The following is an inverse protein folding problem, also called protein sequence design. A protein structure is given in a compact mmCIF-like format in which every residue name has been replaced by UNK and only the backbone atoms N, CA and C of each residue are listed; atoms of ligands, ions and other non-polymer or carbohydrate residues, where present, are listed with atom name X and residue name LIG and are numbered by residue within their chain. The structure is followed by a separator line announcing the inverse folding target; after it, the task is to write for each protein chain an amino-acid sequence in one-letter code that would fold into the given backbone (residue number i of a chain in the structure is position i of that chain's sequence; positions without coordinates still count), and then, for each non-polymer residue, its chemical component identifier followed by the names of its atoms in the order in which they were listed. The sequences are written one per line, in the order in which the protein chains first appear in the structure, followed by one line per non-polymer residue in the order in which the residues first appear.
data_IF_950852067816
#
_entry.id   IF_950852067816
#
_cell.length_a   1.000
_cell.length_b   1.000
_cell.length_c   1.000
_cell.angle_alpha   90.00
_cell.angle_beta   90.00
_cell.angle_gamma   90.00
#
_symmetry.space_group_name_H-M   'P 1'
#
loop_
_entity.id
_entity.type
_entity.pdbx_description
1 polymer ?
#
# COMPACT_ATOMS: atom_id res chain seq x y z
N UNK A 1 38.20 -33.09 -13.05
CA UNK A 1 37.48 -34.21 -12.84
C UNK A 1 38.00 -34.89 -11.58
N UNK A 2 36.33 -34.93 -10.59
CA UNK A 2 36.07 -35.58 -10.01
C UNK A 2 35.20 -36.44 -9.66
N UNK A 3 35.48 -37.72 -8.98
CA UNK A 3 34.68 -38.93 -9.07
C UNK A 3 33.54 -38.66 -8.22
N UNK A 4 32.12 -38.88 -8.25
CA UNK A 4 31.12 -39.08 -7.96
C UNK A 4 30.42 -40.06 -7.18
N UNK A 5 30.43 -40.38 -5.99
CA UNK A 5 30.78 -41.17 -4.58
C UNK A 5 29.04 -41.82 -4.27
N UNK A 6 28.97 -42.86 -4.35
CA UNK A 6 27.53 -43.75 -3.75
C UNK A 6 27.82 -43.48 -2.23
N UNK A 7 26.06 -43.83 -1.62
CA UNK A 7 25.93 -43.64 -0.45
C UNK A 7 25.55 -44.68 0.11
N UNK A 8 26.30 -45.12 1.62
CA UNK A 8 25.59 -45.63 2.77
C UNK A 8 27.30 -46.35 3.33
N UNK A 9 26.69 -45.83 4.85
CA UNK A 9 27.55 -46.40 6.07
C UNK A 9 27.82 -45.25 7.09
N UNK A 10 27.21 -45.82 8.39
CA UNK A 10 26.99 -45.08 9.39
C UNK A 10 28.20 -45.17 10.78
N UNK A 11 28.06 -43.67 11.14
CA UNK A 11 28.15 -43.28 12.97
C UNK A 11 29.85 -43.17 13.08
N UNK A 12 29.92 -41.61 14.06
CA UNK A 12 28.93 -41.72 15.43
C UNK A 12 29.16 -40.06 15.68
N UNK A 13 28.89 -39.42 16.39
CA UNK A 13 28.47 -38.43 16.28
C UNK A 13 29.53 -37.51 17.68
N UNK A 14 29.73 -36.25 16.88
CA UNK A 14 30.14 -35.20 17.85
C UNK A 14 29.29 -34.00 17.96
N UNK A 15 28.71 -33.99 19.32
CA UNK A 15 28.15 -32.86 19.79
C UNK A 15 28.72 -31.42 19.71
N UNK A 16 28.55 -30.36 18.38
CA UNK A 16 29.01 -28.94 18.45
C UNK A 16 27.77 -28.07 18.88
N UNK A 17 27.38 -27.95 20.37
CA UNK A 17 26.39 -27.26 20.26
C UNK A 17 26.99 -25.82 19.88
N UNK A 18 26.74 -25.77 18.90
CA UNK A 18 26.04 -24.18 18.01
C UNK A 18 24.74 -23.97 17.78
N UNK A 19 24.40 -22.89 18.87
CA UNK A 19 23.12 -22.82 18.54
C UNK A 19 22.74 -21.23 17.35
N UNK A 20 22.76 -21.95 16.32
CA UNK A 20 22.07 -21.23 14.85
C UNK A 20 20.99 -21.35 14.78
N UNK A 21 20.20 -20.73 15.69
CA UNK A 21 18.43 -20.19 15.55
C UNK A 21 18.46 -19.31 16.49
N UNK A 22 18.36 -17.86 16.55
CA UNK A 22 17.36 -16.91 16.55
C UNK A 22 16.51 -16.08 15.94
N UNK A 23 15.64 -16.10 15.40
CA UNK A 23 14.70 -15.64 14.26
C UNK A 23 15.14 -14.08 14.22
N UNK A 24 14.97 -13.18 12.97
CA UNK A 24 15.43 -11.65 12.73
C UNK A 24 13.71 -11.46 13.94
N UNK A 25 13.98 -11.48 14.83
CA UNK A 25 12.60 -10.78 16.01
C UNK A 25 13.34 -9.61 16.65
N UNK A 26 14.49 -9.45 16.50
CA UNK A 26 15.32 -8.58 17.23
C UNK A 26 15.07 -6.97 16.28
N UNK A 27 14.30 -5.73 16.14
CA UNK A 27 14.47 -4.64 15.84
C UNK A 27 15.21 -3.64 16.46
N UNK A 28 16.05 -3.35 15.89
CA UNK A 28 17.11 -1.72 16.13
C UNK A 28 16.35 -0.70 17.00
N UNK A 29 16.99 -0.94 18.41
CA UNK A 29 16.35 0.22 19.34
C UNK A 29 17.39 1.18 19.28
N UNK A 30 17.03 2.75 18.54
CA UNK A 30 17.65 3.98 19.34
C UNK A 30 18.25 4.35 20.62
N UNK A 31 19.10 4.26 20.95
CA UNK A 31 19.82 4.62 22.28
C UNK A 31 18.86 5.99 23.08
N UNK A 32 17.73 5.72 24.42
CA UNK A 32 17.66 6.91 24.74
C UNK A 32 18.54 7.81 24.82
N UNK A 33 17.34 8.89 24.73
CA UNK A 33 18.07 10.17 25.46
C UNK A 33 17.86 10.38 25.95
N UNK A 34 18.83 10.36 27.36
CA UNK A 34 18.18 11.49 28.90
C UNK A 34 17.46 13.02 28.49
N UNK A 35 16.37 13.54 28.51
CA UNK A 35 15.87 15.17 28.17
C UNK A 35 16.42 15.61 29.64
N UNK A 36 16.55 16.85 30.16
CA UNK A 36 16.55 17.43 31.58
C UNK A 36 15.19 17.74 32.43
N UNK A 37 15.12 17.65 33.28
CA UNK A 37 13.55 17.96 34.04
C UNK A 37 12.48 19.11 33.22
N UNK A 38 13.77 20.09 32.99
CA UNK A 38 13.16 21.61 32.35
C UNK A 38 12.88 21.09 30.88
N UNK A 39 13.33 20.20 29.72
CA UNK A 39 13.19 19.98 28.80
C UNK A 39 11.75 19.05 28.52
N UNK A 40 11.84 17.99 29.94
CA UNK A 40 10.70 16.88 30.02
C UNK A 40 9.14 17.91 30.04
N UNK A 41 9.57 19.19 31.24
CA UNK A 41 8.50 19.97 31.23
C UNK A 41 8.05 20.24 30.39
N UNK A 42 9.05 21.27 29.82
CA UNK A 42 8.27 21.92 28.27
C UNK A 42 8.06 21.14 27.33
N UNK A 43 8.47 19.67 27.36
CA UNK A 43 8.00 18.61 26.35
C UNK A 43 6.52 18.16 26.63
N UNK A 44 6.57 18.15 28.01
CA UNK A 44 5.17 17.93 28.34
C UNK A 44 3.81 18.54 28.52
N UNK A 45 4.63 20.18 28.51
CA UNK A 45 3.44 21.19 28.27
C UNK A 45 3.07 21.56 26.03
N UNK A 46 3.97 20.45 24.85
CA UNK A 46 3.58 20.61 23.74
C UNK A 46 3.06 19.57 23.36
N UNK A 47 2.78 18.44 24.45
CA UNK A 47 1.59 17.45 24.60
C UNK A 47 0.85 17.73 23.68
N UNK A 48 0.27 17.18 22.62
CA UNK A 48 -0.95 16.58 21.87
C UNK A 48 -2.01 16.57 22.82
N UNK A 49 -3.22 17.79 22.98
CA UNK A 49 -4.58 17.40 23.82
C UNK A 49 -5.24 16.10 23.40
N UNK A 50 -5.59 15.20 23.77
CA UNK A 50 -6.25 14.08 23.19
C UNK A 50 -7.73 14.50 23.47
N UNK A 51 -8.09 14.78 22.38
CA UNK A 51 -9.59 15.38 21.74
C UNK A 51 -10.09 13.89 21.61
N UNK A 52 -11.77 14.35 22.04
CA UNK A 52 -13.09 13.67 21.86
C UNK A 52 -13.84 13.97 20.76
N UNK A 53 -14.27 13.12 20.45
CA UNK A 53 -15.78 13.87 19.91
C UNK A 53 -16.71 14.10 21.21
N UNK A 54 -17.34 15.08 20.38
CA UNK A 54 -18.08 15.56 21.76
C UNK A 54 -19.51 15.10 21.63
N UNK A 55 -19.71 14.11 20.45
CA UNK A 55 -21.36 13.49 20.32
C UNK A 55 -21.26 12.01 20.41
N UNK A 56 -20.24 11.37 20.58
CA UNK A 56 -20.15 9.94 20.29
C UNK A 56 -20.09 9.43 21.54
N UNK A 57 -20.87 7.61 21.97
CA UNK A 57 -20.62 7.04 22.83
C UNK A 57 -19.21 6.40 22.33
N UNK A 58 -18.77 5.14 22.93
CA UNK A 58 -17.52 4.61 22.57
C UNK A 58 -16.84 3.85 21.09
N UNK A 59 -16.40 4.37 20.54
CA UNK A 59 -16.01 4.32 19.02
C UNK A 59 -15.77 2.81 19.08
N UNK A 60 -16.62 2.45 18.12
CA UNK A 60 -16.75 1.00 17.74
C UNK A 60 -16.04 0.56 16.47
N UNK A 61 -15.13 -0.48 16.18
CA UNK A 61 -14.40 -0.53 14.69
C UNK A 61 -14.58 -1.58 14.90
N UNK A 62 -14.68 -2.13 13.63
CA UNK A 62 -14.92 -3.42 13.03
C UNK A 62 -13.65 -3.86 11.80
N UNK A 63 -12.85 -5.39 12.53
CA UNK A 63 -11.95 -5.11 11.53
C UNK A 63 -12.11 -6.72 11.16
N UNK A 64 -11.70 -6.56 9.20
CA UNK A 64 -12.29 -8.01 8.62
C UNK A 64 -11.32 -8.95 8.13
N UNK A 65 -11.11 -9.78 7.22
CA UNK A 65 -9.91 -9.73 6.88
C UNK A 65 -8.55 -10.53 7.32
N UNK A 66 -8.45 -10.76 8.93
CA UNK A 66 -7.15 -10.88 9.72
C UNK A 66 -6.46 -9.41 9.74
N UNK A 67 -6.78 -8.03 10.05
CA UNK A 67 -5.73 -7.65 9.99
C UNK A 67 -4.37 -7.73 10.90
N UNK A 68 -3.56 -7.38 10.74
CA UNK A 68 -2.04 -7.68 11.35
C UNK A 68 -2.75 -6.63 12.71
N UNK A 69 -1.53 -7.81 13.98
CA UNK A 69 -2.14 -7.70 15.69
C UNK A 69 -1.33 -6.13 15.38
N UNK A 70 -0.43 -5.45 14.85
CA UNK A 70 0.26 -4.63 15.38
C UNK A 70 -0.98 -3.19 15.42
N UNK A 71 -1.79 -3.38 14.01
CA UNK A 71 -3.05 -1.91 13.85
C UNK A 71 -4.01 -2.77 14.97
N UNK A 72 -4.10 -4.25 15.33
CA UNK A 72 -5.72 -4.30 16.11
C UNK A 72 -4.89 -3.47 17.29
N UNK A 73 -4.03 -4.05 18.26
CA UNK A 73 -3.04 -3.41 19.51
C UNK A 73 -3.12 -1.95 19.73
N UNK A 74 -2.66 -1.41 18.33
CA UNK A 74 -2.88 0.08 18.33
C UNK A 74 -3.74 0.86 18.24
N UNK A 75 -4.92 0.26 17.73
CA UNK A 75 -6.74 0.79 17.74
C UNK A 75 -6.88 0.55 18.78
N UNK A 76 -6.81 -0.49 19.61
CA UNK A 76 -7.13 -0.73 21.19
C UNK A 76 -6.75 0.17 22.42
N UNK A 77 -4.87 0.38 21.60
CA UNK A 77 -4.46 0.96 22.77
C UNK A 77 -4.74 2.17 23.12
N UNK A 78 -5.54 3.16 22.35
CA UNK A 78 -6.57 4.41 22.20
C UNK A 78 -7.79 3.58 22.98
N UNK A 79 -8.31 2.80 23.40
CA UNK A 79 -9.97 2.49 24.13
C UNK A 79 -10.66 2.53 23.05
N UNK A 80 -10.40 2.17 21.83
CA UNK A 80 -11.66 1.67 21.06
C UNK A 80 -12.44 0.67 21.47
N UNK A 81 -13.54 0.25 21.39
CA UNK A 81 -14.37 -0.97 21.15
C UNK A 81 -13.95 -1.71 19.70
N UNK A 82 -12.72 -2.78 19.87
CA UNK A 82 -12.23 -3.22 18.57
C UNK A 82 -13.22 -4.76 18.50
N UNK A 83 -13.53 -4.71 17.60
CA UNK A 83 -14.18 -6.21 17.27
C UNK A 83 -13.15 -6.67 15.74
N UNK A 84 -12.64 -7.95 15.85
CA UNK A 84 -11.98 -8.16 14.86
C UNK A 84 -12.52 -9.59 14.41
N UNK A 85 -12.60 -9.84 13.07
CA UNK A 85 -12.73 -11.23 12.15
C UNK A 85 -11.82 -11.72 11.80
N UNK A 86 -11.24 -13.33 11.46
CA UNK A 86 -10.10 -13.37 10.58
C UNK A 86 -10.72 -14.01 9.08
N UNK A 87 -11.73 -13.45 8.95
CA UNK A 87 -12.80 -13.63 7.55
C UNK A 87 -13.49 -12.41 7.14
N UNK A 88 -13.32 -12.72 5.93
CA UNK A 88 -14.71 -11.29 5.12
C UNK A 88 -15.96 -11.68 5.79
N UNK A 89 -16.74 -10.64 4.92
CA UNK A 89 -18.58 -11.15 5.85
C UNK A 89 -19.34 -11.18 4.42
N UNK A 90 -20.01 -12.65 4.31
CA UNK A 90 -21.39 -12.65 3.20
C UNK A 90 -21.81 -10.72 3.76
N UNK A 91 -22.13 -10.36 2.40
CA UNK A 91 -23.22 -9.01 2.27
C UNK A 91 -24.13 -8.38 2.95
N UNK A 92 -25.15 -9.94 3.44
CA UNK A 92 -26.08 -9.55 4.31
C UNK A 92 -25.50 -9.05 5.93
N UNK A 93 -24.49 -9.97 6.08
CA UNK A 93 -24.23 -9.97 7.24
C UNK A 93 -23.48 -8.91 7.71
N UNK A 94 -22.17 -8.14 6.65
CA UNK A 94 -21.54 -7.11 6.78
C UNK A 94 -22.72 -5.96 6.85
N UNK A 95 -23.61 -5.57 5.88
CA UNK A 95 -24.62 -4.59 6.56
C UNK A 95 -25.15 -5.25 7.79
N UNK A 96 -25.77 -5.75 8.36
CA UNK A 96 -25.92 -5.70 9.29
C UNK A 96 -25.18 -5.41 10.53
N UNK A 97 -23.69 -5.66 10.92
CA UNK A 97 -22.73 -5.23 11.73
C UNK A 97 -22.52 -3.79 11.16
N UNK A 98 -22.42 -3.50 9.71
CA UNK A 98 -22.01 -2.17 9.82
C UNK A 98 -22.88 -0.74 10.16
N UNK A 99 -24.35 -0.99 10.08
CA UNK A 99 -25.58 0.30 10.84
C UNK A 99 -24.61 0.66 12.39
N UNK A 100 -23.67 0.05 13.36
CA UNK A 100 -23.25 0.37 14.81
C UNK A 100 -22.06 0.55 14.44
N UNK A 101 -21.01 1.05 13.45
CA UNK A 101 -19.87 0.90 13.64
C UNK A 101 -19.08 2.42 13.46
N UNK A 102 -18.26 2.81 13.97
CA UNK A 102 -17.34 4.64 13.38
C UNK A 102 -16.62 4.07 12.52
N UNK A 103 -15.89 3.00 12.61
CA UNK A 103 -14.58 2.57 11.74
C UNK A 103 -15.20 0.79 11.51
N UNK A 104 -14.51 1.35 9.64
CA UNK A 104 -14.23 -0.48 9.57
C UNK A 104 -13.11 -0.68 8.68
N UNK A 105 -12.48 -1.46 8.66
CA UNK A 105 -11.04 -1.99 8.49
C UNK A 105 -11.33 -3.13 7.37
N UNK A 106 -10.83 -3.10 6.53
CA UNK A 106 -10.83 -4.28 5.28
C UNK A 106 -9.61 -4.94 4.81
N UNK A 107 -9.73 -5.49 4.21
CA UNK A 107 -8.55 -6.06 2.92
C UNK A 107 -9.14 -6.17 1.62
N UNK A 108 -8.49 -6.99 0.81
CA UNK A 108 -8.86 -6.83 -0.89
C UNK A 108 -10.10 -8.04 -1.08
N UNK A 109 -10.78 -8.83 0.06
CA UNK A 109 -12.24 -10.01 -0.12
C UNK A 109 -13.72 -8.95 -0.38
N UNK A 110 -13.38 -8.03 1.38
CA UNK A 110 -14.52 -7.13 1.89
C UNK A 110 -15.00 -6.21 0.77
N UNK A 111 -16.52 -6.60 0.05
CA UNK A 111 -16.68 -5.54 -1.31
C UNK A 111 -17.62 -3.81 0.00
N UNK A 112 -17.00 -2.88 -0.06
CA UNK A 112 -18.16 -1.63 0.16
C UNK A 112 -18.34 -1.03 -0.78
N UNK A 113 -19.64 -1.94 -1.47
CA UNK A 113 -20.57 -1.22 -2.75
C UNK A 113 -21.41 0.08 -1.99
N UNK A 114 -22.13 0.73 -2.99
CA UNK A 114 -22.87 1.70 -2.17
C UNK A 114 -24.05 1.20 -1.68
N UNK A 115 -24.41 -0.62 -2.07
CA UNK A 115 -25.40 -0.54 -0.99
C UNK A 115 -25.34 -1.08 0.72
N UNK A 116 -23.80 -1.21 0.57
CA UNK A 116 -23.12 -1.53 1.72
C UNK A 116 -23.09 -0.44 2.77
N UNK A 117 -22.67 0.56 2.11
CA UNK A 117 -22.35 2.08 2.84
C UNK A 117 -23.77 2.62 2.94
N UNK A 118 -24.90 2.69 2.28
CA UNK A 118 -26.05 3.32 2.28
C UNK A 118 -26.48 3.06 3.44
N UNK A 119 -26.53 1.85 4.23
CA UNK A 119 -26.61 1.11 5.78
C UNK A 119 -25.83 1.64 6.72
N UNK A 120 -24.63 1.97 6.63
CA UNK A 120 -23.79 2.18 7.00
C UNK A 120 -24.15 4.04 7.93
N UNK A 121 -24.77 3.98 9.40
CA UNK A 121 -24.85 5.34 9.72
C UNK A 121 -24.33 6.07 10.56
N UNK A 122 -23.55 5.22 10.85
CA UNK A 122 -22.70 5.80 12.02
C UNK A 122 -21.30 5.99 11.34
N UNK A 123 -20.98 5.50 10.30
CA UNK A 123 -19.32 5.26 9.64
C UNK A 123 -18.70 6.55 9.10
N UNK A 124 -17.77 6.80 9.48
CA UNK A 124 -16.42 8.36 9.40
C UNK A 124 -15.59 7.76 9.15
N UNK A 125 -14.73 6.58 9.04
CA UNK A 125 -13.96 6.03 8.58
C UNK A 125 -13.66 4.68 7.65
N UNK A 126 -12.97 4.77 7.18
CA UNK A 126 -12.64 2.88 6.28
C UNK A 126 -11.06 3.16 6.27
N UNK A 127 -10.62 1.84 6.75
CA UNK A 127 -9.37 1.48 6.71
C UNK A 127 -8.67 0.51 6.00
N UNK A 128 -8.71 0.45 4.30
CA UNK A 128 -8.06 -0.20 3.38
C UNK A 128 -6.52 -0.63 4.00
N UNK A 129 -6.47 -1.77 4.97
CA UNK A 129 -5.14 -2.05 5.07
C UNK A 129 -4.72 -3.07 4.06
N UNK A 130 -4.52 -2.53 2.75
CA UNK A 130 -4.20 -3.16 1.71
C UNK A 130 -3.30 -1.77 0.73
N UNK A 131 -2.61 -2.08 -0.49
CA UNK A 131 -2.42 -1.35 -1.24
C UNK A 131 -3.44 -0.74 -2.19
N UNK A 132 -4.49 -1.41 -2.90
CA UNK A 132 -5.70 -1.10 -3.38
C UNK A 132 -7.35 -1.00 -2.53
N UNK A 133 -7.98 -0.29 -3.40
CA UNK A 133 -9.00 0.19 -2.75
C UNK A 133 -9.96 -0.15 -3.72
N UNK A 134 -10.24 -0.81 -4.36
CA UNK A 134 -11.11 -1.30 -5.75
C UNK A 134 -12.43 -1.72 -5.48
N UNK A 135 -12.06 -2.43 -3.80
CA UNK A 135 -13.43 -2.65 -3.27
C UNK A 135 -13.98 -1.94 -2.34
N UNK A 136 -13.58 -0.52 -2.33
CA UNK A 136 -14.63 0.40 -2.19
C UNK A 136 -15.22 1.43 -3.14
N UNK A 137 -16.38 1.85 -2.91
CA UNK A 137 -17.22 2.58 -3.53
C UNK A 137 -16.62 4.07 -2.84
N UNK A 138 -15.39 4.28 -3.42
CA UNK A 138 -14.97 6.15 -2.78
C UNK A 138 -15.75 6.91 -3.37
N UNK A 139 -16.53 7.00 -4.24
CA UNK A 139 -17.11 8.12 -4.89
C UNK A 139 -18.62 8.29 -3.52
N UNK A 140 -19.30 7.22 -3.68
CA UNK A 140 -20.25 7.25 -2.79
C UNK A 140 -20.10 7.32 -1.33
N UNK A 141 -18.71 6.92 -0.64
CA UNK A 141 -17.79 7.28 0.66
C UNK A 141 -17.77 8.72 0.86
N UNK A 142 -17.43 9.11 -0.02
CA UNK A 142 -16.89 10.54 -0.38
C UNK A 142 -18.08 11.41 -0.19
N UNK A 143 -18.97 11.11 -1.05
CA UNK A 143 -20.50 11.97 -0.79
C UNK A 143 -21.70 12.02 0.47
N UNK A 144 -20.88 11.03 1.33
CA UNK A 144 -21.66 10.31 2.87
C UNK A 144 -20.22 11.02 3.83
N UNK A 145 -19.45 11.85 3.34
CA UNK A 145 -18.40 11.96 4.32
C UNK A 145 -17.71 11.55 4.74
N UNK A 146 -17.59 10.13 4.53
CA UNK A 146 -16.94 8.52 5.01
C UNK A 146 -15.46 9.12 4.39
N UNK A 147 -14.32 9.05 5.20
CA UNK A 147 -12.83 9.12 4.74
C UNK A 147 -12.36 7.72 4.37
N UNK A 148 -11.58 7.10 3.64
CA UNK A 148 -10.61 6.07 2.87
C UNK A 148 -9.43 6.47 2.80
N UNK A 149 -8.83 5.52 3.76
CA UNK A 149 -7.37 5.27 4.12
C UNK A 149 -6.83 4.01 3.49
N UNK A 150 -5.58 3.98 2.87
CA UNK A 150 -4.98 2.78 2.16
C UNK A 150 -3.69 2.76 3.00
N UNK A 151 -2.57 2.38 2.64
CA UNK A 151 -1.16 1.62 2.79
C UNK A 151 0.05 1.80 1.42
N UNK A 152 -0.02 2.88 0.46
CA UNK A 152 0.16 2.75 -0.75
C UNK A 152 1.93 2.12 -0.65
N UNK A 153 2.47 2.73 -0.10
CA UNK A 153 4.28 2.55 -0.10
C UNK A 153 4.75 1.24 1.04
N UNK A 154 4.23 0.83 1.83
CA UNK A 154 4.52 -0.36 2.55
C UNK A 154 4.72 -1.56 2.13
N UNK A 155 4.75 -2.31 1.35
CA UNK A 155 5.18 -2.67 0.53
C UNK A 155 6.52 -2.78 -0.28
N UNK A 156 6.66 -1.73 -0.40
CA UNK A 156 8.05 -1.47 -1.89
C UNK A 156 9.58 -2.43 -1.69
N UNK A 157 9.63 -2.49 -0.30
CA UNK A 157 10.53 -2.99 0.12
C UNK A 157 10.65 -4.75 -0.12
N UNK A 158 9.31 -5.23 -0.27
CA UNK A 158 9.24 -6.58 -0.27
C UNK A 158 9.24 -7.17 -1.86
N UNK A 159 8.63 -5.90 -2.99
CA UNK A 159 8.46 -5.70 -4.35
C UNK A 159 9.72 -6.03 -4.81
N UNK A 160 10.70 -4.54 -4.40
CA UNK A 160 12.12 -4.89 -4.76
C UNK A 160 13.19 -6.01 -4.55
N UNK A 161 12.76 -6.59 -3.33
CA UNK A 161 13.17 -7.65 -3.08
C UNK A 161 13.15 -8.94 -3.43
N UNK A 162 11.92 -9.06 -4.18
CA UNK A 162 11.36 -9.97 -4.99
C UNK A 162 11.37 -10.09 -6.37
N UNK A 163 12.08 -8.72 -7.22
CA UNK A 163 12.06 -8.34 -8.01
C UNK A 163 14.00 -8.96 -8.43
N UNK A 164 14.78 -8.30 -6.89
CA UNK A 164 15.89 -8.98 -7.32
C UNK A 164 16.42 -10.50 -7.37
N UNK A 165 15.16 -11.10 -6.46
CA UNK A 165 15.71 -12.85 -6.32
C UNK A 165 15.31 -12.81 -7.83
N UNK A 166 14.04 -13.02 -8.52
CA UNK A 166 13.37 -12.68 -9.89
C UNK A 166 14.91 -12.79 -10.47
N UNK A 167 15.32 -11.81 -10.71
CA UNK A 167 16.32 -11.31 -11.77
C UNK A 167 17.53 -12.19 -11.51
N UNK A 168 17.50 -13.26 -10.33
CA UNK A 168 19.09 -13.59 -10.00
C UNK A 168 18.53 -15.37 -10.65
N UNK A 169 17.44 -15.64 -10.36
CA UNK A 169 16.70 -16.81 -10.36
C UNK A 169 16.29 -16.72 -12.21
N UNK A 170 16.14 -16.01 -12.95
CA UNK A 170 16.12 -16.20 -14.36
C UNK A 170 17.22 -16.00 -15.27
N UNK A 171 18.27 -15.00 -14.67
CA UNK A 171 19.74 -15.31 -15.28
C UNK A 171 20.66 -16.47 -15.20
N UNK A 172 19.89 -16.97 -14.06
CA UNK A 172 20.53 -18.47 -13.95
C UNK A 172 19.71 -19.73 -14.21
N UNK A 173 18.32 -19.68 -14.72
CA UNK A 173 17.55 -20.53 -14.63
C UNK A 173 16.58 -21.36 -13.77
N UNK A 174 16.85 -20.81 -12.68
CA UNK A 174 17.52 -21.70 -11.30
C UNK A 174 15.65 -22.91 -11.13
N UNK A 175 14.54 -21.96 -11.40
CA UNK A 175 13.11 -22.80 -11.05
C UNK A 175 13.16 -23.63 -12.30
N UNK A 176 13.95 -24.00 -13.66
CA UNK A 176 13.49 -25.12 -14.18
C UNK A 176 14.64 -25.90 -14.45
N UNK A 177 15.80 -25.52 -13.61
CA UNK A 177 16.28 -26.29 -13.31
C UNK A 177 16.19 -27.49 -11.80
N UNK A 178 15.32 -26.23 -10.45
CA UNK A 178 14.86 -26.82 -9.44
C UNK A 178 13.84 -28.47 -9.81
N UNK A 179 13.11 -27.52 -10.84
CA UNK A 179 11.64 -28.55 -11.76
C UNK A 179 12.51 -30.05 -12.30
N UNK A 180 13.39 -29.84 -13.03
CA UNK A 180 14.23 -31.09 -13.64
C UNK A 180 14.67 -32.02 -11.88
N UNK A 181 15.33 -31.69 -11.15
CA UNK A 181 15.88 -32.23 -10.48
C UNK A 181 14.90 -32.96 -9.59
N UNK A 182 13.47 -32.13 -9.45
CA UNK A 182 12.17 -32.92 -8.94
C UNK A 182 11.84 -34.01 -9.55
N UNK A 183 11.89 -34.27 -11.18
CA UNK A 183 11.89 -34.82 -12.07
C UNK A 183 13.01 -35.90 -11.91
N UNK A 184 14.01 -36.26 -11.16
CA UNK A 184 15.25 -37.03 -11.18
C UNK A 184 15.77 -37.12 -12.72
N UNK A 185 15.80 -35.73 -12.71
CA UNK A 185 16.86 -35.28 -14.15
C UNK A 185 18.00 -34.00 -13.91
N UNK A 186 19.24 -34.97 -14.23
CA UNK A 186 20.10 -34.07 -13.99
C UNK A 186 20.43 -33.74 -15.30
N UNK A 187 20.02 -32.69 -15.09
CA UNK A 187 20.80 -30.98 -15.97
C UNK A 187 21.89 -30.29 -15.70
N UNK A 188 23.12 -30.43 -15.46
CA UNK A 188 24.50 -29.46 -15.73
C UNK A 188 24.50 -28.69 -16.73
N UNK A 189 23.87 -27.78 -16.93
CA UNK A 189 24.95 -26.82 -17.98
C UNK A 189 25.17 -25.55 -17.27
N UNK A 190 26.20 -24.83 -18.24
CA UNK A 190 26.60 -23.37 -17.98
C UNK A 190 25.74 -22.39 -19.17
N UNK A 191 25.40 -23.15 -20.45
CA UNK A 191 24.76 -22.27 -21.46
C UNK A 191 23.72 -21.51 -20.95
N UNK A 192 23.65 -19.90 -21.42
CA UNK A 192 22.62 -18.80 -21.30
C UNK A 192 22.40 -19.00 -19.91
N UNK A 193 23.25 -18.97 -19.12
CA UNK A 193 23.41 -18.75 -17.71
C UNK A 193 24.42 -17.52 -17.50
N UNK A 194 23.54 -16.97 -16.73
CA UNK A 194 24.80 -15.78 -16.46
C UNK A 194 25.02 -15.04 -15.02
N UNK A 195 25.95 -14.38 -14.37
CA UNK A 195 26.09 -12.96 -13.68
C UNK A 195 25.52 -12.03 -13.98
N UNK A 196 24.30 -11.46 -12.62
CA UNK A 196 23.86 -10.32 -12.78
C UNK A 196 24.89 -8.79 -13.05
N UNK A 197 26.11 -9.47 -12.63
CA UNK A 197 26.95 -8.24 -12.13
C UNK A 197 27.52 -7.74 -13.27
N UNK A 198 27.94 -6.64 -14.17
CA UNK A 198 28.02 -6.25 -15.59
C UNK A 198 26.89 -6.01 -15.97
N UNK A 199 25.82 -6.47 -15.80
CA UNK A 199 24.05 -6.54 -16.63
C UNK A 199 23.61 -5.37 -16.31
N UNK A 200 22.86 -4.66 -17.37
CA UNK A 200 21.75 -3.46 -17.06
C UNK A 200 20.47 -3.53 -16.76
N UNK A 201 19.99 -3.48 -15.85
CA UNK A 201 19.16 -2.88 -15.41
C UNK A 201 17.77 -1.87 -15.71
N UNK A 202 17.47 -2.16 -16.84
CA UNK A 202 16.29 -1.01 -16.88
C UNK A 202 14.91 -0.84 -15.87
N UNK A 203 14.75 0.03 -15.75
CA UNK A 203 13.67 0.27 -14.47
C UNK A 203 12.48 1.28 -15.12
N UNK A 204 11.25 0.78 -15.60
CA UNK A 204 10.28 1.82 -15.81
C UNK A 204 9.44 2.19 -14.87
N UNK A 205 9.46 3.29 -14.80
CA UNK A 205 8.34 3.76 -13.46
C UNK A 205 9.87 4.01 -12.45
N UNK A 206 10.16 5.07 -11.96
CA UNK A 206 11.25 5.31 -10.85
C UNK A 206 10.76 6.05 -9.66
N UNK A 207 9.36 5.34 -9.37
CA UNK A 207 8.66 5.60 -7.98
C UNK A 207 9.71 5.21 -6.63
N UNK A 208 8.37 5.07 -5.51
CA UNK A 208 8.81 4.19 -4.89
C UNK A 208 9.60 2.81 -5.20
N UNK A 209 9.11 1.83 -5.58
CA UNK A 209 9.67 0.74 -6.03
C UNK A 209 10.96 0.65 -6.63
N UNK A 210 10.81 1.37 -8.07
CA UNK A 210 12.13 1.98 -8.50
C UNK A 210 13.31 2.06 -8.06
N UNK A 211 13.07 3.43 -7.36
CA UNK A 211 14.22 3.95 -6.80
C UNK A 211 14.67 3.06 -5.66
N UNK A 212 14.17 1.76 -4.84
CA UNK A 212 14.55 1.23 -4.00
C UNK A 212 15.26 0.31 -4.94
N UNK A 213 14.35 -0.58 -5.34
CA UNK A 213 15.17 -1.22 -6.41
C UNK A 213 16.56 -1.17 -7.25
N UNK A 214 16.54 0.25 -7.45
CA UNK A 214 18.04 0.92 -7.94
C UNK A 214 19.45 0.30 -7.31
N UNK A 215 19.22 1.06 -5.89
CA UNK A 215 20.06 0.74 -4.76
C UNK A 215 20.50 -0.77 -4.33
N UNK A 216 19.28 -1.55 -4.68
CA UNK A 216 19.74 -3.08 -4.66
C UNK A 216 20.34 -3.69 -5.47
N UNK A 217 19.78 -2.72 -6.72
CA UNK A 217 20.43 -3.70 -8.00
C UNK A 217 22.24 -3.23 -8.28
N UNK A 218 22.59 -2.05 -8.14
CA UNK A 218 23.64 -1.35 -7.83
C UNK A 218 24.66 -2.03 -6.81
N UNK A 219 24.29 -2.47 -5.36
CA UNK A 219 24.78 -2.80 -4.49
C UNK A 219 24.97 -4.47 -4.68
N UNK A 220 24.50 -5.23 -5.95
CA UNK A 220 24.78 -6.21 -6.70
C UNK A 220 25.72 -6.00 -7.78
N UNK A 221 25.95 -5.00 -8.29
CA UNK A 221 27.22 -4.64 -9.45
C UNK A 221 26.50 -4.63 -10.78
N UNK A 222 25.44 -4.09 -10.60
CA UNK A 222 24.45 -3.96 -11.92
C UNK A 222 24.54 -2.33 -12.38
N UNK A 223 24.55 -2.26 -13.57
CA UNK A 223 24.32 -0.87 -14.20
C UNK A 223 23.00 -0.63 -14.00
N UNK A 224 22.38 0.51 -13.15
CA UNK A 224 21.10 1.35 -13.07
C UNK A 224 20.65 1.91 -13.99
N UNK A 225 19.54 1.84 -15.49
CA UNK A 225 18.73 2.72 -15.65
C UNK A 225 17.28 2.98 -16.00
N UNK A 226 16.83 3.81 -15.76
CA UNK A 226 15.33 4.08 -15.52
C UNK A 226 14.83 5.12 -16.76
N UNK A 227 13.28 4.76 -17.01
CA UNK A 227 12.64 5.90 -17.86
C UNK A 227 11.23 6.25 -16.93
N UNK A 228 11.50 7.57 -16.83
CA UNK A 228 9.86 7.89 -16.07
C UNK A 228 9.29 9.17 -16.72
N UNK A 229 7.92 9.07 -16.82
CA UNK A 229 7.41 10.48 -17.51
C UNK A 229 7.80 11.69 -16.86
N UNK A 230 8.44 12.13 -15.53
CA UNK A 230 8.68 13.02 -15.32
C UNK A 230 10.16 12.81 -15.15
N UNK A 231 11.09 14.13 -14.71
CA UNK A 231 12.44 14.32 -14.64
C UNK A 231 12.72 14.09 -13.20
N UNK A 232 12.87 12.76 -12.33
CA UNK A 232 13.75 12.21 -11.35
C UNK A 232 15.01 12.93 -10.65
N UNK A 233 15.37 13.18 -9.75
CA UNK A 233 16.65 12.57 -9.32
C UNK A 233 16.90 11.35 -8.93
N UNK A 234 17.53 10.74 -9.82
CA UNK A 234 18.55 9.58 -9.76
C UNK A 234 19.39 9.44 -8.07
N UNK A 235 19.09 8.54 -7.30
CA UNK A 235 19.81 7.76 -6.59
C UNK A 235 20.88 6.77 -6.90
N UNK A 236 22.06 7.39 -6.25
CA UNK A 236 23.31 6.17 -6.88
C UNK A 236 23.63 6.97 -7.79
N UNK A 237 24.18 5.42 -8.48
CA UNK A 237 24.69 5.76 -10.21
C UNK A 237 23.67 6.05 -11.08
N UNK A 238 22.21 5.56 -10.74
CA UNK A 238 21.65 5.56 -11.72
C UNK A 238 21.22 6.36 -12.60
N UNK A 239 20.53 6.02 -13.61
CA UNK A 239 20.90 7.42 -15.17
C UNK A 239 19.41 6.81 -16.04
N UNK A 240 19.29 8.12 -16.00
CA UNK A 240 17.99 8.03 -16.58
C UNK A 240 17.80 8.36 -17.88
N UNK A 241 17.03 7.98 -18.70
CA UNK A 241 17.22 7.62 -20.07
C UNK A 241 15.87 8.40 -20.50
N UNK A 242 15.90 9.18 -21.85
CA UNK A 242 14.86 10.28 -22.29
C UNK A 242 13.96 9.38 -22.83
N UNK A 243 14.08 8.30 -23.63
CA UNK A 243 12.86 7.71 -24.06
C UNK A 243 12.73 6.20 -23.41
N UNK A 244 11.62 5.53 -23.46
CA UNK A 244 10.94 4.38 -23.04
C UNK A 244 12.32 3.26 -24.33
N UNK A 245 12.21 3.88 -25.34
CA UNK A 245 13.23 2.84 -26.49
C UNK A 245 14.31 3.05 -26.24
N UNK A 246 15.21 3.98 -25.99
CA UNK A 246 16.65 3.98 -25.05
C UNK A 246 16.62 3.16 -24.08
N UNK A 247 15.89 2.69 -23.11
CA UNK A 247 15.81 2.06 -22.15
C UNK A 247 15.70 0.62 -22.67
N UNK A 248 14.97 0.13 -23.50
CA UNK A 248 14.72 -1.11 -24.04
C UNK A 248 15.93 -1.86 -24.89
N UNK A 249 16.64 -0.81 -25.74
CA UNK A 249 17.49 -1.55 -26.15
C UNK A 249 18.77 -1.02 -25.48
N UNK A 250 19.08 -0.78 -24.33
CA UNK A 250 20.26 -0.89 -23.91
C UNK A 250 20.15 -1.77 -22.58
N UNK A 251 18.83 -2.50 -21.79
CA UNK A 251 18.46 -3.14 -20.96
C UNK A 251 19.03 -4.57 -20.70
N UNK A 252 19.67 -5.51 -20.68
CA UNK A 252 19.66 -6.68 -19.99
C UNK A 252 18.14 -7.50 -19.53
N UNK A 253 17.83 -6.71 -18.47
CA UNK A 253 16.63 -6.77 -17.62
C UNK A 253 15.77 -5.30 -17.53
N UNK A 254 14.38 -5.90 -18.14
CA UNK A 254 13.39 -4.64 -18.01
C UNK A 254 12.46 -5.29 -16.89
N UNK A 255 12.44 -3.94 -15.89
CA UNK A 255 11.19 -4.30 -14.67
C UNK A 255 10.58 -2.99 -14.82
N UNK A 256 9.12 -3.26 -15.15
CA UNK A 256 7.90 -1.75 -14.69
C UNK A 256 7.17 -2.17 -13.17
N UNK A 257 7.04 -0.77 -13.23
CA UNK A 257 6.88 -0.29 -11.77
C UNK A 257 6.12 0.72 -11.89
N UNK A 258 4.92 0.62 -12.91
CA UNK A 258 3.88 1.76 -13.36
C UNK A 258 2.61 1.46 -12.77
N UNK A 259 1.91 2.73 -12.59
CA UNK A 259 0.00 2.63 -11.97
C UNK A 259 -0.63 2.21 -13.03
N UNK A 260 -1.64 1.63 -13.21
CA UNK A 260 -2.34 1.33 -14.00
C UNK A 260 -3.72 2.51 -14.64
N UNK A 261 -3.33 3.22 -15.94
CA UNK A 261 -3.68 4.17 -16.29
C UNK A 261 -4.10 3.83 -17.82
N UNK A 262 -4.69 4.69 -18.59
CA UNK A 262 -5.10 4.36 -19.77
C UNK A 262 -3.79 4.27 -20.67
N UNK A 263 -2.45 5.22 -20.82
CA UNK A 263 -1.45 5.60 -20.87
C UNK A 263 -0.78 3.89 -20.56
N UNK A 264 -0.88 3.06 -19.49
CA UNK A 264 0.36 2.57 -19.15
C UNK A 264 -0.62 1.25 -19.39
N UNK A 265 -1.51 1.03 -20.46
CA UNK A 265 -2.14 -0.25 -20.24
C UNK A 265 -1.77 -0.47 -22.15
N UNK A 266 -1.39 -1.85 -21.72
CA UNK A 266 -0.74 -2.58 -22.80
C UNK A 266 0.36 -1.83 -23.66
N UNK A 267 1.06 -1.25 -22.51
CA UNK A 267 2.43 -0.02 -22.82
C UNK A 267 3.57 -1.17 -23.31
N UNK A 268 3.71 -2.39 -23.32
CA UNK A 268 4.62 -3.46 -23.24
C UNK A 268 3.74 -4.13 -24.49
N UNK A 269 3.95 -3.94 -25.61
CA UNK A 269 3.38 -4.77 -26.41
C UNK A 269 4.43 -5.32 -27.79
N UNK A 270 3.85 -5.95 -28.70
CA UNK A 270 4.76 -6.53 -30.03
C UNK A 270 5.68 -5.59 -30.13
N UNK A 271 5.81 -4.32 -29.95
CA UNK A 271 6.62 -3.76 -31.05
C UNK A 271 7.63 -2.67 -29.32
N UNK A 272 7.20 -3.31 -28.92
CA UNK A 272 8.11 -2.48 -27.09
C UNK A 272 9.28 -3.75 -27.03
N UNK A 273 8.46 -5.31 -26.83
CA UNK A 273 9.48 -6.23 -26.96
C UNK A 273 10.49 -6.57 -28.11
N UNK A 274 10.12 -5.78 -29.47
CA UNK A 274 10.85 -6.31 -30.28
C UNK A 274 11.93 -5.75 -30.01
N UNK A 275 12.39 -3.79 -29.42
CA UNK A 275 13.27 -3.39 -29.29
C UNK A 275 13.94 -4.08 -28.11
N UNK A 276 13.41 -4.44 -27.05
CA UNK A 276 14.14 -5.37 -26.12
C UNK A 276 15.59 -5.94 -26.87
N UNK A 277 16.57 -5.84 -25.66
CA UNK A 277 17.67 -6.90 -26.61
C UNK A 277 17.23 -8.16 -26.97
N UNK A 278 18.19 -8.84 -27.82
CA UNK A 278 17.74 -10.27 -27.88
C UNK A 278 18.54 -11.16 -26.80
N UNK A 279 17.61 -11.85 -26.38
CA UNK A 279 18.14 -13.03 -25.07
C UNK A 279 17.61 -11.82 -23.57
N UNK A 280 17.16 -10.54 -23.79
CA UNK A 280 16.82 -10.33 -22.26
C UNK A 280 15.45 -10.61 -21.77
N UNK A 281 15.34 -10.08 -20.57
CA UNK A 281 14.53 -10.59 -19.70
C UNK A 281 13.25 -9.44 -19.43
N UNK A 282 12.26 -10.06 -19.09
CA UNK A 282 11.17 -8.98 -18.64
C UNK A 282 10.78 -9.26 -17.17
N UNK A 283 9.88 -8.49 -16.19
CA UNK A 283 9.42 -8.34 -14.88
C UNK A 283 8.55 -7.69 -14.73
N UNK A 284 7.38 -7.71 -14.56
CA UNK A 284 6.01 -7.41 -14.08
C UNK A 284 5.54 -7.65 -12.54
N UNK A 285 5.90 -6.63 -11.50
CA UNK A 285 5.21 -7.09 -10.15
C UNK A 285 4.66 -5.22 -9.98
N UNK A 286 4.19 -5.46 -11.10
CA UNK A 286 3.48 -3.70 -10.62
C UNK A 286 1.55 -4.08 -11.24
N UNK A 287 1.42 -4.04 -12.60
CA UNK A 287 -0.31 -3.94 -12.84
C UNK A 287 0.02 -4.99 -14.26
N UNK A 288 -1.44 -6.02 -14.21
CA UNK A 288 -1.69 -6.57 -14.75
C UNK A 288 -1.91 -6.71 -16.13
N UNK A 289 -2.38 -5.19 -16.76
CA UNK A 289 -2.43 -4.67 -17.72
C UNK A 289 -1.79 -3.91 -18.36
N UNK A 290 -0.50 -4.04 -17.41
CA UNK A 290 1.15 -3.06 -18.68
C UNK A 290 1.41 -3.99 -19.54
N UNK A 291 1.54 -5.52 -19.54
CA UNK A 291 2.45 -6.21 -20.74
C UNK A 291 1.05 -6.72 -21.29
N UNK A 292 0.94 -6.67 -22.53
CA UNK A 292 0.18 -7.88 -23.84
C UNK A 292 0.99 -9.20 -23.18
N UNK A 293 -0.06 -9.73 -22.67
CA UNK A 293 0.69 -11.83 -22.66
C UNK A 293 0.58 -12.12 -23.39
N UNK A 294 0.08 -12.32 -24.69
CA UNK A 294 0.46 -12.90 -26.06
C UNK A 294 1.32 -12.90 -26.38
N UNK A 295 1.35 -11.63 -26.25
CA UNK A 295 2.91 -11.25 -27.48
C UNK A 295 3.65 -11.36 -26.69
N UNK A 296 4.12 -11.08 -25.38
CA UNK A 296 5.00 -12.00 -24.73
C UNK A 296 5.78 -13.35 -24.89
N UNK A 297 4.26 -14.21 -24.73
CA UNK A 297 4.30 -15.68 -24.82
C UNK A 297 4.95 -15.51 -26.17
N UNK A 298 4.19 -15.12 -27.69
CA UNK A 298 5.20 -15.42 -28.38
C UNK A 298 6.52 -14.90 -28.62
N UNK A 299 6.78 -13.80 -27.94
CA UNK A 299 8.44 -13.29 -28.31
C UNK A 299 9.03 -14.29 -27.61
N UNK A 300 8.60 -15.03 -26.23
CA UNK A 300 9.20 -15.99 -25.58
C UNK A 300 9.54 -17.54 -26.01
N UNK A 301 8.39 -17.79 -27.03
CA UNK A 301 8.80 -18.84 -28.00
C UNK A 301 9.66 -18.76 -28.89
N UNK A 302 9.66 -17.33 -29.77
CA UNK A 302 10.86 -16.68 -30.58
C UNK A 302 12.41 -17.34 -30.01
N UNK A 303 12.39 -17.16 -28.85
CA UNK A 303 13.80 -16.75 -27.95
C UNK A 303 13.43 -15.27 -28.44
N UNK A 304 13.59 -14.24 -28.50
CA UNK A 304 13.70 -12.81 -28.42
C UNK A 304 13.94 -12.57 -27.25
N UNK A 305 13.12 -13.14 -26.06
CA UNK A 305 12.92 -12.45 -24.80
C UNK A 305 13.37 -14.21 -23.89
N UNK A 306 14.35 -14.22 -23.55
CA UNK A 306 15.11 -15.49 -22.62
C UNK A 306 14.58 -16.33 -21.60
N UNK A 307 13.52 -14.91 -20.78
CA UNK A 307 13.18 -15.37 -19.51
C UNK A 307 11.93 -14.29 -19.02
N UNK A 308 11.15 -15.10 -18.15
CA UNK A 308 10.38 -13.49 -17.22
C UNK A 308 9.92 -13.88 -16.18
N UNK A 309 9.68 -12.82 -15.75
CA UNK A 309 8.73 -12.77 -14.77
C UNK A 309 7.63 -12.49 -14.28
N UNK A 310 5.99 -12.58 -13.62
CA UNK A 310 4.63 -12.22 -14.22
C UNK A 310 4.34 -12.53 -12.43
N UNK A 311 4.20 -11.25 -11.70
CA UNK A 311 3.31 -11.48 -10.35
C UNK A 311 1.65 -10.86 -10.38
N UNK A 312 1.90 -10.57 -11.49
CA UNK A 312 0.02 -9.76 -11.81
C UNK A 312 -0.58 -9.82 -13.18
N UNK A 313 -2.07 -10.13 -13.18
CA UNK A 313 -2.36 -10.70 -15.04
C UNK A 313 -3.67 -9.35 -14.78
N UNK A 314 -4.04 -9.54 -16.11
CA UNK A 314 -5.00 -9.03 -16.44
C UNK A 314 -6.72 -9.40 -15.67
N UNK A 315 -6.73 -10.68 -15.77
CA UNK A 315 -7.70 -11.44 -14.98
C UNK A 315 -6.86 -12.33 -13.63
N UNK A 316 -7.12 -12.32 -12.33
CA UNK A 316 -6.77 -12.52 -11.45
C UNK A 316 -8.23 -13.61 -10.37
N UNK A 317 -7.79 -14.94 -9.89
CA UNK A 317 -8.93 -15.50 -8.88
C UNK A 317 -9.20 -14.55 -7.85
N UNK A 318 -10.47 -14.86 -7.44
CA UNK A 318 -10.98 -14.13 -6.40
C UNK A 318 -10.55 -14.84 -4.66
N UNK A 319 -10.05 -16.37 -4.99
CA UNK A 319 -9.59 -16.76 -4.29
C UNK A 319 -8.31 -18.31 -4.22
N UNK A 320 -8.08 -18.38 -3.39
CA UNK A 320 -6.62 -19.96 -3.45
C UNK A 320 -7.57 -20.88 -4.01
N UNK A 321 -6.58 -21.33 -4.95
CA UNK A 321 -7.31 -22.56 -5.94
C UNK A 321 -6.59 -23.00 -7.27
N UNK A 322 -7.27 -24.11 -8.11
CA UNK A 322 -6.43 -24.22 -9.17
C UNK A 322 -7.46 -23.65 -10.35
N UNK A 323 -7.42 -22.10 -10.53
CA UNK A 323 -8.12 -21.27 -11.08
C UNK A 323 -6.83 -20.86 -12.43
N UNK A 324 -5.79 -20.58 -12.67
CA UNK A 324 -5.00 -20.44 -13.25
C UNK A 324 -4.58 -20.76 -14.59
N UNK A 325 -5.78 -20.99 -15.32
CA UNK A 325 -5.76 -21.91 -16.69
C UNK A 325 -6.36 -21.01 -17.44
N UNK A 326 -6.61 -21.54 -18.79
CA UNK A 326 -7.02 -20.92 -19.74
C UNK A 326 -9.10 -20.65 -20.11
N UNK A 327 -9.17 -21.19 -18.90
CA UNK A 327 -11.06 -20.29 -18.43
C UNK A 327 -10.75 -18.83 -17.85
N UNK A 328 -9.74 -18.45 -17.09
CA UNK A 328 -9.44 -17.30 -16.20
C UNK A 328 -8.61 -16.47 -17.08
N UNK A 329 -7.73 -17.17 -17.86
CA UNK A 329 -6.78 -16.35 -18.86
C UNK A 329 -6.56 -17.27 -19.99
N UNK A 330 -7.11 -16.79 -22.06
CA UNK A 330 -7.49 -17.04 -22.22
C UNK A 330 -6.32 -17.86 -22.98
N UNK A 331 -4.77 -17.16 -22.56
CA UNK A 331 -3.67 -17.59 -22.73
C UNK A 331 -2.64 -18.08 -21.98
N UNK A 332 -3.44 -18.94 -20.46
CA UNK A 332 -2.83 -19.17 -19.32
C UNK A 332 -2.73 -20.41 -19.03
N UNK A 333 -2.80 -21.46 -20.08
CA UNK A 333 -2.29 -22.52 -20.62
C UNK A 333 -0.78 -22.49 -21.59
N UNK A 334 -0.90 -21.47 -22.56
CA UNK A 334 0.36 -21.05 -23.03
C UNK A 334 1.60 -20.71 -22.48
N UNK A 335 0.83 -19.90 -21.49
CA UNK A 335 2.09 -18.92 -20.66
C UNK A 335 2.83 -20.28 -19.46
N UNK A 336 2.05 -21.23 -19.35
CA UNK A 336 2.45 -22.02 -18.48
C UNK A 336 3.34 -23.43 -18.60
N UNK A 337 3.51 -23.30 -20.39
CA UNK A 337 3.91 -23.93 -21.00
C UNK A 337 5.34 -23.81 -21.64
N UNK A 338 5.59 -22.07 -20.97
CA UNK A 338 7.21 -22.31 -21.28
C UNK A 338 7.98 -22.13 -20.61
N UNK A 339 9.36 -22.45 -20.76
CA UNK A 339 10.66 -22.60 -20.24
C UNK A 339 11.14 -20.65 -19.40
N UNK A 340 11.87 -21.01 -18.17
CA UNK A 340 12.59 -19.89 -17.54
C UNK A 340 11.37 -18.48 -17.86
N UNK A 341 10.29 -18.96 -16.86
CA UNK A 341 9.71 -18.36 -16.69
C UNK A 341 9.06 -18.73 -15.36
N UNK A 342 8.73 -17.35 -14.54
CA UNK A 342 8.05 -17.48 -12.83
C UNK A 342 7.28 -16.24 -13.01
N UNK A 343 6.05 -17.68 -12.23
CA UNK A 343 4.66 -17.30 -12.26
C UNK A 343 4.29 -17.21 -10.41
N UNK A 344 3.90 -15.77 -10.13
CA UNK A 344 3.72 -15.67 -8.63
C UNK A 344 2.04 -15.37 -8.73
N UNK A 345 1.58 -15.59 -7.68
CA UNK A 345 0.04 -15.64 -7.67
C UNK A 345 -0.06 -13.90 -6.33
N UNK A 346 0.17 -13.33 -7.43
CA UNK A 346 0.43 -11.55 -6.74
C UNK A 346 0.65 -11.40 -5.14
N UNK A 347 1.70 -11.51 -5.21
CA UNK A 347 2.54 -12.02 -3.69
C UNK A 347 3.97 -11.12 -3.80
N UNK A 348 3.94 -10.22 -4.40
CA UNK A 348 4.89 -8.93 -4.63
C UNK A 348 4.98 -8.29 -3.08
N UNK A 349 3.79 -8.12 -2.58
CA UNK A 349 3.57 -7.28 -1.35
C UNK A 349 3.30 -8.16 0.14
N UNK A 350 3.23 -9.71 -0.61
CA UNK A 350 2.71 -10.14 0.71
C UNK A 350 3.50 -10.57 1.81
N UNK A 351 4.43 -10.29 2.37
CA UNK A 351 5.38 -10.35 3.55
C UNK A 351 4.59 -9.69 4.82
N UNK A 352 5.47 -10.70 5.77
CA UNK A 352 4.87 -10.40 7.25
C UNK A 352 5.04 -9.23 7.97
N UNK A 353 6.66 -8.47 7.21
CA UNK A 353 6.93 -7.11 7.61
C UNK A 353 6.03 -6.14 6.68
N UNK A 354 5.41 -6.29 5.53
CA UNK A 354 4.59 -5.35 4.88
C UNK A 354 3.21 -5.71 5.63
N UNK A 355 2.59 -6.69 5.68
CA UNK A 355 1.47 -6.73 6.83
C UNK A 355 1.55 -6.03 8.13
N UNK A 356 2.81 -5.80 8.41
CA UNK A 356 3.00 -5.03 10.28
C UNK A 356 3.06 -3.53 9.84
N UNK A 357 3.66 -3.41 8.55
CA UNK A 357 3.75 -2.00 8.43
C UNK A 357 2.61 -1.43 7.90
N UNK A 358 1.53 -2.03 7.00
CA UNK A 358 0.45 -1.80 6.63
C UNK A 358 -0.32 -1.38 8.01
N UNK A 359 -0.66 -2.32 8.53
CA UNK A 359 -1.30 -2.42 10.48
C UNK A 359 -0.85 -0.63 10.75
N UNK A 360 0.15 -0.15 11.08
CA UNK A 360 0.70 0.61 11.63
C UNK A 360 0.32 1.57 10.36
N UNK A 361 0.21 2.07 9.52
CA UNK A 361 0.33 2.96 8.35
C UNK A 361 -1.24 3.73 8.48
N UNK A 362 -2.02 2.31 8.14
CA UNK A 362 -3.44 2.40 8.12
C UNK A 362 -4.10 2.95 9.26
N UNK A 363 -3.22 2.31 11.03
CA UNK A 363 -4.10 2.53 11.45
C UNK A 363 -3.64 3.73 12.83
N UNK A 364 -2.64 3.91 12.46
CA UNK A 364 -2.07 5.54 12.76
C UNK A 364 -2.72 6.65 11.87
N UNK A 365 -3.46 6.54 10.37
CA UNK A 365 -3.80 7.12 9.62
C UNK A 365 -5.61 7.18 9.91
N UNK A 366 -5.75 6.39 10.63
CA UNK A 366 -7.15 5.86 11.57
C UNK A 366 -7.17 6.73 12.81
N UNK A 367 -6.54 6.65 13.51
CA UNK A 367 -6.19 7.61 14.77
C UNK A 367 -6.24 8.97 14.62
N UNK A 368 -5.50 9.46 13.69
CA UNK A 368 -5.04 11.05 13.66
C UNK A 368 -6.70 11.05 12.74
N UNK A 369 -7.44 10.72 11.83
CA UNK A 369 -8.54 10.91 11.46
C UNK A 369 -9.68 11.29 12.47
N UNK A 370 -9.52 10.13 13.44
CA UNK A 370 -10.85 9.76 14.48
C UNK A 370 -10.03 11.10 15.66
N UNK A 371 -9.15 11.07 15.77
CA UNK A 371 -8.76 12.11 16.54
C UNK A 371 -8.63 13.48 16.82
N UNK A 372 -8.32 14.05 15.48
CA UNK A 372 -7.74 15.25 14.82
C UNK A 372 -8.52 15.64 13.83
N UNK A 373 -9.14 14.90 13.14
CA UNK A 373 -10.21 15.14 11.83
C UNK A 373 -8.47 15.61 10.58
N UNK A 374 -7.73 15.06 10.82
CA UNK A 374 -6.46 15.12 9.79
C UNK A 374 -7.00 14.02 8.67
N UNK A 375 -7.11 14.71 7.20
CA UNK A 375 -7.43 13.47 6.19
C UNK A 375 -5.99 13.08 4.93
N UNK A 376 -4.89 14.07 5.61
CA UNK A 376 -3.58 13.86 4.53
C UNK A 376 -3.76 12.24 4.64
N UNK A 377 -3.06 11.78 3.12
CA UNK A 377 -3.10 10.79 2.48
C UNK A 377 -4.68 9.73 2.71
N UNK A 378 -5.84 10.63 2.48
CA UNK A 378 -7.08 9.77 2.38
C UNK A 378 -6.76 9.91 0.71
N UNK A 379 -7.78 8.97 0.09
CA UNK A 379 -7.66 8.30 -1.32
C UNK A 379 -8.96 8.95 -2.08
N UNK A 380 -10.02 9.79 -1.09
CA UNK A 380 -11.47 10.21 -1.60
C UNK A 380 -12.12 11.32 -0.98
N UNK A 381 -11.08 12.20 0.20
CA UNK A 381 -11.22 13.30 0.48
C UNK A 381 -10.32 14.36 0.18
N UNK A 382 -10.86 15.44 0.37
CA UNK A 382 -9.29 16.86 0.46
C UNK A 382 -8.57 16.65 1.29
N UNK A 383 -7.73 17.07 1.23
CA UNK A 383 -6.20 16.72 2.25
C UNK A 383 -5.87 17.85 2.90
N UNK A 384 -6.28 17.65 4.68
CA UNK A 384 -6.41 18.69 5.46
C UNK A 384 -5.64 18.42 6.99
N UNK A 385 -4.85 19.30 7.18
CA UNK A 385 -4.10 19.55 8.19
C UNK A 385 -4.18 20.56 8.92
N UNK A 386 -4.01 20.70 10.42
CA UNK A 386 -3.65 21.50 11.46
C UNK A 386 -2.63 21.20 12.24
N UNK A 387 -1.65 21.51 12.79
CA UNK A 387 -1.04 21.49 14.24
C UNK A 387 -2.16 21.25 15.02
N UNK A 388 -1.31 20.16 16.22
CA UNK A 388 -2.82 19.79 17.08
C UNK A 388 -2.61 20.75 18.44
N UNK A 389 -4.03 20.70 19.21
CA UNK A 389 -4.18 21.52 20.00
C UNK A 389 -3.08 20.78 21.20
N UNK A 390 -2.73 21.48 22.07
CA UNK A 390 -1.77 21.34 23.33
C UNK A 390 -2.63 21.48 24.49
N UNK A 391 -1.85 20.81 25.27
CA UNK A 391 -2.56 21.12 26.98
C UNK A 391 -2.78 21.95 27.49
N UNK A 392 -2.12 23.21 27.02
CA UNK A 392 -2.64 24.80 27.29
C UNK A 392 -3.32 25.64 26.56
N UNK A 393 -4.45 24.51 25.62
CA UNK A 393 -5.15 25.31 25.13
C UNK A 393 -6.53 24.48 25.71
N UNK A 394 -6.97 24.21 26.81
CA UNK A 394 -7.97 23.52 27.63
C UNK A 394 -9.79 23.51 26.79
N UNK A 395 -9.22 25.28 26.58
CA UNK A 395 -10.55 25.93 26.33
C UNK A 395 -11.04 26.11 24.62
N UNK A 396 -10.37 25.03 24.21
CA UNK A 396 -9.89 25.06 22.76
C UNK A 396 -11.13 23.96 21.90
N UNK A 397 -11.93 23.79 20.92
CA UNK A 397 -12.87 22.58 20.13
C UNK A 397 -12.34 23.08 18.94
N UNK A 398 -11.91 21.71 18.34
CA UNK A 398 -11.58 22.04 17.02
C UNK A 398 -13.07 21.34 16.49
N UNK A 399 -13.65 21.89 15.15
CA UNK A 399 -14.58 21.90 14.00
C UNK A 399 -14.00 21.39 12.81
N UNK A 400 -14.81 20.21 12.71
CA UNK A 400 -15.01 19.62 11.65
C UNK A 400 -15.91 20.15 10.47
N UNK A 401 -15.46 20.46 9.20
CA UNK A 401 -17.25 20.72 8.45
C UNK A 401 -17.40 20.13 6.82
N UNK A 402 -17.72 19.18 6.96
CA UNK A 402 -17.80 18.31 5.44
C UNK A 402 -19.08 18.70 4.67
N UNK A 403 -18.71 19.41 3.87
CA UNK A 403 -19.52 20.26 2.90
C UNK A 403 -19.85 20.23 1.44
N UNK A 404 -20.69 20.41 0.78
CA UNK A 404 -20.92 20.57 -0.56
C UNK A 404 -20.06 21.51 -1.30
N UNK A 405 -19.76 21.90 -2.12
CA UNK A 405 -18.22 22.48 -2.68
C UNK A 405 -19.35 23.74 -3.24
N UNK A 406 -19.87 24.43 -2.54
CA UNK A 406 -20.85 25.30 -3.31
C UNK A 406 -20.61 26.81 -2.59
N UNK A 407 -20.90 27.75 -3.72
CA UNK A 407 -20.70 29.80 -3.05
C UNK A 407 -21.01 29.55 -1.98
N UNK A 408 -20.43 30.50 -1.25
CA UNK A 408 -21.05 31.18 0.23
C UNK A 408 -21.29 30.45 1.17
N UNK A 409 -20.41 28.66 1.43
CA UNK A 409 -20.46 28.25 2.17
C UNK A 409 -19.55 28.54 3.41
N UNK A 410 -18.58 29.10 3.36
CA UNK A 410 -17.52 29.23 3.76
C UNK A 410 -17.75 31.15 5.40
N UNK A 411 -18.33 31.57 4.26
CA UNK A 411 -19.26 32.52 4.71
C UNK A 411 -20.10 32.45 6.48
N UNK A 412 -21.05 31.39 6.05
CA UNK A 412 -22.14 31.23 6.59
C UNK A 412 -21.49 30.05 7.57
N UNK A 413 -20.53 29.73 7.58
CA UNK A 413 -19.80 29.06 8.57
C UNK A 413 -18.98 30.10 9.59
N UNK A 414 -18.45 30.89 9.03
CA UNK A 414 -17.41 31.72 9.41
C UNK A 414 -18.77 32.90 10.55
N UNK A 415 -19.86 33.17 10.15
CA UNK A 415 -21.09 33.81 10.62
C UNK A 415 -21.38 33.02 11.80
N UNK A 416 -21.04 32.01 11.59
CA UNK A 416 -21.98 30.76 12.89
C UNK A 416 -20.58 30.77 13.72
N UNK A 417 -19.14 30.90 13.51
CA UNK A 417 -18.12 30.52 14.26
C UNK A 417 -17.90 32.02 14.87
N UNK A 418 -18.39 33.33 14.26
CA UNK A 418 -18.53 34.39 14.62
C UNK A 418 -18.21 34.92 16.21
N UNK A 419 -19.44 34.21 17.00
CA UNK A 419 -19.16 34.33 18.32
C UNK A 419 -18.13 34.00 19.33
N UNK A 420 -16.99 33.00 18.55
CA UNK A 420 -15.98 32.99 19.06
C UNK A 420 -14.44 32.96 18.36
N UNK A 421 -13.47 33.19 18.66
CA UNK A 421 -12.31 33.34 18.24
C UNK A 421 -12.16 31.97 17.49
N UNK A 422 -11.63 31.89 16.08
CA UNK A 422 -10.81 31.57 15.26
C UNK A 422 -9.59 31.63 15.04
N UNK A 423 -8.74 31.11 16.04
CA UNK A 423 -7.29 31.02 16.00
C UNK A 423 -6.60 30.00 14.87
N UNK A 424 -6.96 28.91 14.15
CA UNK A 424 -7.04 28.02 13.08
C UNK A 424 -7.89 28.02 11.91
N UNK A 425 -7.71 28.13 11.13
CA UNK A 425 -8.65 27.77 9.75
C UNK A 425 -8.12 26.91 8.43
N UNK A 426 -8.10 26.02 8.10
CA UNK A 426 -8.07 25.49 6.80
C UNK A 426 -9.34 25.21 6.15
N UNK A 427 -9.40 24.83 4.64
CA UNK A 427 -9.94 24.86 3.58
C UNK A 427 -9.31 23.70 2.57
N UNK A 428 -9.98 22.91 2.06
CA UNK A 428 -9.42 22.31 0.62
C UNK A 428 -10.65 21.80 0.02
N UNK A 429 -10.78 21.50 -0.88
CA UNK A 429 -12.03 21.09 -1.82
C UNK A 429 -11.50 20.07 -3.08
N UNK A 430 -12.24 19.27 -3.14
CA UNK A 430 -11.94 17.68 -4.51
C UNK A 430 -13.63 17.72 -4.83
N UNK A 431 -13.60 18.06 -6.18
CA UNK A 431 -14.67 17.80 -6.51
C UNK A 431 -16.01 18.78 -6.35
N UNK A 432 -17.02 17.71 -5.54
CA UNK A 432 -18.35 18.68 -5.52
C UNK A 432 -18.27 18.20 -3.88
N UNK A 433 -16.74 17.85 -3.44
CA UNK A 433 -16.83 18.05 -1.49
C UNK A 433 -15.80 19.12 -0.89
N UNK A 434 -16.25 19.95 0.09
CA UNK A 434 -14.90 19.94 0.48
C UNK A 434 -15.26 20.25 1.95
N UNK A 435 -13.79 20.14 2.56
CA UNK A 435 -13.55 19.85 3.77
C UNK A 435 -12.62 21.41 4.67
N UNK A 436 -13.45 21.24 5.66
CA UNK A 436 -13.14 22.62 6.66
C UNK A 436 -12.57 22.37 7.75
N UNK A 437 -11.63 22.51 8.50
CA UNK A 437 -11.25 22.31 9.84
C UNK A 437 -10.92 23.58 10.36
N UNK A 438 -11.19 24.19 11.54
CA UNK A 438 -10.85 25.17 12.47
C UNK A 438 -11.11 24.96 13.82
N UNK A 439 -9.42 25.44 14.27
CA UNK A 439 -9.97 25.74 15.75
C UNK A 439 -10.18 27.09 16.38
N UNK A 440 -11.20 26.92 17.55
CA UNK A 440 -11.74 27.85 18.10
C UNK A 440 -11.57 28.22 19.16
N UNK A 441 -11.33 29.03 19.85
CA UNK A 441 -11.23 29.15 21.60
C UNK A 441 -12.20 29.99 22.35
N UNK A 442 -11.94 29.79 23.39
CA UNK A 442 -12.84 30.17 24.43
C UNK A 442 -14.35 29.65 24.24
N UNK A 443 -14.27 28.03 24.13
CA UNK A 443 -15.83 27.63 23.73
C UNK A 443 -15.94 26.93 24.92
N UNK A 444 -17.29 27.51 25.78
CA UNK A 444 -18.07 26.47 27.00
C UNK A 444 -18.45 25.03 26.28
N UNK A 445 -18.30 24.38 27.08
CA UNK A 445 -19.23 22.87 26.61
C UNK A 445 -20.69 22.72 26.48
N UNK A 446 -21.01 24.03 27.24
CA UNK A 446 -22.94 24.34 26.97
C UNK A 446 -23.01 25.19 25.38
N UNK A 447 -22.20 25.90 24.74
CA UNK A 447 -22.12 26.51 23.25
C UNK A 447 -21.90 25.42 22.30
N UNK A 448 -21.05 23.89 22.44
CA UNK A 448 -20.94 23.43 21.87
C UNK A 448 -22.73 22.87 21.03
N UNK A 449 -23.17 22.47 21.84
CA UNK A 449 -24.67 22.06 21.48
C UNK A 449 -25.25 22.47 20.04
N UNK A 450 -25.14 24.26 20.59
CA UNK A 450 -25.95 25.05 20.13
C UNK A 450 -25.21 24.98 18.64
N UNK A 451 -23.46 25.37 18.74
CA UNK A 451 -22.59 25.29 17.64
C UNK A 451 -22.93 24.19 16.61
N UNK A 452 -23.19 22.98 17.21
CA UNK A 452 -23.22 21.73 16.42
C UNK A 452 -24.80 22.33 15.84
N UNK A 453 -25.59 22.58 16.06
CA UNK A 453 -26.78 22.64 15.51
C UNK A 453 -26.86 23.56 13.97
N UNK A 454 -26.37 25.05 14.53
CA UNK A 454 -26.21 25.63 14.06
C UNK A 454 -25.56 25.26 12.61
N UNK A 455 -24.61 24.70 12.72
CA UNK A 455 -23.64 24.38 11.53
C UNK A 455 -24.51 22.72 11.14
N UNK A 456 -25.36 22.14 12.11
CA UNK A 456 -26.05 21.28 11.39
C UNK A 456 -27.16 21.59 10.57
N UNK A 457 -27.62 23.00 10.65
CA UNK A 457 -29.00 23.25 9.63
C UNK A 457 -28.61 23.80 8.62
N UNK A 458 -27.38 24.06 8.51
CA UNK A 458 -26.55 24.52 6.68
C UNK A 458 -27.12 23.23 5.98
N UNK A 459 -27.67 23.92 4.70
CA UNK A 459 -27.99 22.72 3.52
C UNK A 459 -27.24 22.55 2.99
N UNK A 460 -25.82 22.44 2.84
CA UNK A 460 -24.43 22.38 2.15
C UNK A 460 -24.08 21.73 3.11
N UNK A 461 -24.32 21.00 4.52
CA UNK A 461 -23.34 20.40 4.88
C UNK A 461 -23.76 18.82 4.82
N UNK A 462 -22.62 17.89 4.62
CA UNK A 462 -22.07 16.49 4.58
C UNK A 462 -22.28 15.95 6.13
N UNK A 463 -21.28 16.36 6.55
CA UNK A 463 -21.00 15.64 8.09
C UNK A 463 -20.15 17.01 9.09
N UNK A 464 -20.57 17.25 10.21
CA UNK A 464 -20.32 17.75 11.14
C UNK A 464 -19.57 17.21 12.32
N UNK A 465 -18.10 17.38 12.73
CA UNK A 465 -17.48 16.79 13.81
C UNK A 465 -17.20 18.23 14.72
N UNK A 466 -17.28 17.92 15.98
CA UNK A 466 -16.76 18.64 16.51
C UNK A 466 -15.87 18.09 17.91
N UNK A 467 -14.86 18.40 17.90
CA UNK A 467 -13.68 17.43 18.59
C UNK A 467 -12.83 18.44 20.34
N UNK A 468 -12.94 17.95 20.69
CA UNK A 468 -12.78 18.71 22.18
C UNK A 468 -11.64 18.34 23.78
#
# INVERSE_FOLDING_TARGET
MSSARDIAGSLPSRTVSASLSNSPTNTFSSPGGGLSAAAAAAAASLAAKPLKPFNTEDVKILLLENVNESGRQMLASQGYQVEYLKTSLPENELIAKIRDVHVIGIRSKTKLTEKVLSEAKNLLVIGCFCIGTNQVDLDFAAKRGIAVFNSPFANSRSVAELVIGEIICLARQLGDRSLEMHRSSWNKVSHKCWEIRGKTLGIVGYGHIGSQLSVLAEAMGMTVIYYDVISLMAMGTARQVPTLDALLSEADFVTLHVPALPETKNMISSPQLSKMKAGSYLINASRGTVVDIPALVSAMRSGHIAGAALDVYPNEPAANGDYFNAQLNSWGDDIRSLKNIILTPHIGGSTEEAQRAIGVEVGEALIRYINQGITIGSVNLPEVNLRSLTLNEPDHARIIYIHRNVPGVLRKVNEILGEHNVDKQISDSKDDIAYLMADVSSVKHADLKDLLASLESLSSRILTRILY
#
